data_IF_109956855294
#
_entry.id   IF_109956855294
#
_cell.length_a   1.000
_cell.length_b   1.000
_cell.length_c   1.000
_cell.angle_alpha   90.00
_cell.angle_beta   90.00
_cell.angle_gamma   90.00
#
_symmetry.space_group_name_H-M   'P 1'
#
loop_
_entity.id
_entity.type
_entity.pdbx_description
1 polymer ?
#
# COMPACT_ATOMS: atom_id res chain seq x y z
N UNK A 1 -4.96 10.34 18.56
CA UNK A 1 -5.42 10.26 17.74
C UNK A 1 -5.79 10.51 16.17
N UNK A 2 -4.58 10.39 15.07
CA UNK A 2 -4.87 10.69 14.19
C UNK A 2 -6.57 10.31 12.90
N UNK A 3 -6.65 11.09 12.27
CA UNK A 3 -8.05 10.41 11.67
C UNK A 3 -7.65 9.20 11.10
N UNK A 4 -6.55 8.91 10.47
CA UNK A 4 -6.35 7.37 9.86
C UNK A 4 -6.16 6.46 10.75
N UNK A 5 -5.94 7.07 12.17
CA UNK A 5 -5.56 6.04 13.01
C UNK A 5 -7.27 5.14 13.52
N UNK A 6 -7.94 6.02 13.44
CA UNK A 6 -9.16 6.21 13.62
C UNK A 6 -10.02 5.35 12.62
N UNK A 7 -9.96 4.98 11.85
CA UNK A 7 -10.46 4.22 10.29
C UNK A 7 -9.83 2.94 10.20
N UNK A 8 -8.53 2.76 11.00
CA UNK A 8 -7.70 1.75 10.61
C UNK A 8 -8.50 0.58 11.85
N UNK A 9 -8.44 1.42 12.93
CA UNK A 9 -9.56 0.28 14.19
C UNK A 9 -10.58 0.39 14.03
N UNK A 10 -11.47 0.59 13.09
CA UNK A 10 -12.84 0.60 12.34
C UNK A 10 -12.87 -0.51 11.35
N UNK A 11 -11.93 -0.62 10.57
CA UNK A 11 -11.41 -1.91 10.07
C UNK A 11 -11.36 -2.72 10.66
N UNK A 12 -10.48 -2.90 10.95
CA UNK A 12 -9.72 -4.05 12.31
C UNK A 12 -11.17 -4.89 12.97
N UNK A 13 -11.88 -3.36 13.54
CA UNK A 13 -13.14 -4.16 14.60
C UNK A 13 -13.75 -4.54 13.53
N UNK A 14 -14.63 -4.52 12.42
CA UNK A 14 -15.39 -4.73 11.13
C UNK A 14 -15.19 -6.35 10.97
N UNK A 15 -13.27 -6.46 10.56
CA UNK A 15 -13.16 -8.14 10.62
C UNK A 15 -13.18 -8.83 11.15
N UNK A 16 -12.65 -8.31 12.87
CA UNK A 16 -12.88 -9.55 13.29
C UNK A 16 -13.79 -9.69 14.50
N UNK A 17 -14.48 -8.97 14.47
CA UNK A 17 -15.91 -9.28 15.18
C UNK A 17 -17.48 -8.64 14.63
N UNK A 18 -17.92 -8.39 13.31
CA UNK A 18 -18.98 -8.21 13.45
C UNK A 18 -19.08 -9.41 11.67
N UNK A 19 -17.90 -9.71 10.54
CA UNK A 19 -18.32 -10.79 9.50
C UNK A 19 -17.99 -12.01 10.12
N UNK A 20 -18.51 -13.22 9.35
CA UNK A 20 -18.61 -14.26 9.23
C UNK A 20 -17.62 -14.56 8.40
N UNK A 21 -16.80 -16.15 8.45
CA UNK A 21 -16.19 -16.61 8.12
C UNK A 21 -16.01 -16.32 6.45
N UNK A 22 -17.18 -16.62 5.91
CA UNK A 22 -16.67 -16.32 4.15
C UNK A 22 -16.75 -14.97 4.10
N UNK A 23 -17.85 -14.14 4.49
CA UNK A 23 -17.51 -12.62 4.39
C UNK A 23 -16.31 -12.39 4.93
N UNK A 24 -15.32 -12.65 5.78
CA UNK A 24 -13.95 -12.41 6.57
C UNK A 24 -13.15 -12.65 4.91
N UNK A 25 -13.29 -14.14 4.08
CA UNK A 25 -12.33 -14.56 3.32
C UNK A 25 -12.79 -13.37 2.20
N UNK A 26 -13.71 -13.09 1.79
CA UNK A 26 -14.03 -12.14 1.14
C UNK A 26 -13.39 -10.73 1.23
N UNK A 27 -13.67 -10.61 2.50
CA UNK A 27 -13.43 -9.01 2.61
C UNK A 27 -11.48 -8.83 2.52
N UNK A 28 -10.88 -10.05 2.90
CA UNK A 28 -9.35 -9.87 2.96
C UNK A 28 -8.78 -9.76 1.66
N UNK A 29 -9.40 -10.90 0.69
CA UNK A 29 -8.85 -10.82 -0.93
C UNK A 29 -8.99 -9.75 -1.01
N UNK A 30 -10.45 -8.99 -0.74
CA UNK A 30 -10.59 -7.78 -1.60
C UNK A 30 -9.57 -6.86 -1.09
N UNK A 31 -9.25 -6.53 0.02
CA UNK A 31 -8.42 -5.80 0.73
C UNK A 31 -6.94 -5.72 0.79
N UNK A 32 -6.68 -7.13 -0.06
CA UNK A 32 -5.32 -7.21 -0.79
C UNK A 32 -4.77 -6.63 -1.96
N UNK A 33 -6.51 -7.05 -3.07
CA UNK A 33 -6.23 -6.91 -4.57
C UNK A 33 -6.54 -5.06 -4.47
N UNK A 34 -7.08 -4.40 -3.43
CA UNK A 34 -7.11 -3.18 -3.34
C UNK A 34 -5.87 -2.61 -3.36
N UNK A 35 -5.26 -2.90 -2.04
CA UNK A 35 -3.86 -2.17 -1.76
C UNK A 35 -2.69 -2.26 -2.44
N UNK A 36 -2.93 -3.54 -3.08
CA UNK A 36 -1.43 -4.02 -4.46
C UNK A 36 -1.69 -3.21 -5.19
N UNK A 37 -3.01 -2.44 -5.53
CA UNK A 37 -3.30 -1.85 -7.03
C UNK A 37 -3.26 -0.26 -6.81
N UNK A 38 -3.63 -0.07 -5.99
CA UNK A 38 -3.98 1.44 -5.35
C UNK A 38 -2.72 2.24 -5.03
N UNK A 39 -1.73 2.09 -5.73
CA UNK A 39 -1.04 3.15 -5.39
C UNK A 39 -0.72 4.00 -5.92
N UNK A 40 -1.23 4.14 -7.05
CA UNK A 40 -1.45 5.22 -7.73
C UNK A 40 -2.58 6.15 -7.79
N UNK A 41 -3.61 5.83 -6.69
CA UNK A 41 -4.83 6.46 -6.18
C UNK A 41 -4.93 6.75 -4.91
N UNK A 42 -5.88 7.84 -5.20
CA UNK A 42 -5.77 9.05 -4.36
C UNK A 42 -5.98 8.49 -2.32
N UNK A 43 -5.38 8.56 -1.66
CA UNK A 43 -4.76 7.55 -0.64
C UNK A 43 -6.14 8.37 0.50
N UNK A 44 -6.27 9.37 0.48
CA UNK A 44 -7.15 10.10 1.15
C UNK A 44 -8.41 9.75 0.84
N UNK A 45 -8.99 9.51 0.01
CA UNK A 45 -10.25 8.80 -0.37
C UNK A 45 -9.95 7.16 -0.28
N UNK A 46 -9.04 6.55 -0.70
CA UNK A 46 -9.00 4.94 -0.44
C UNK A 46 -9.47 4.30 0.89
N UNK A 47 -9.09 4.81 1.62
CA UNK A 47 -9.79 4.60 3.16
C UNK A 47 -11.38 4.52 3.58
N UNK A 48 -11.23 6.15 3.46
CA UNK A 48 -12.91 5.83 3.40
C UNK A 48 -13.77 4.76 2.40
N UNK A 49 -13.25 4.51 1.46
CA UNK A 49 -14.21 3.46 0.64
C UNK A 49 -14.01 2.13 1.11
N UNK A 50 -12.94 1.90 1.38
CA UNK A 50 -12.63 0.89 2.42
C UNK A 50 -13.61 0.47 3.29
N UNK A 51 -13.82 1.52 4.13
CA UNK A 51 -14.46 1.22 5.34
C UNK A 51 -16.19 1.56 5.00
N UNK A 52 -16.47 1.79 3.58
CA UNK A 52 -17.65 2.25 2.95
C UNK A 52 -18.06 0.36 2.71
N UNK A 53 -17.09 -0.10 2.02
CA UNK A 53 -17.17 -1.45 1.65
C UNK A 53 -17.17 -2.69 2.54
N UNK A 54 -16.88 -2.31 3.78
CA UNK A 54 -16.99 -2.98 4.67
C UNK A 54 -18.08 -2.76 5.41
N UNK A 55 -18.44 -1.92 5.58
CA UNK A 55 -20.01 -1.30 6.02
C UNK A 55 -20.74 -2.11 5.10
N UNK A 56 -21.01 -1.94 4.09
CA UNK A 56 -21.84 -2.96 3.23
C UNK A 56 -21.43 -4.24 3.15
N UNK A 57 -20.79 -4.72 3.04
CA UNK A 57 -20.82 -6.32 3.97
C UNK A 57 -21.30 -6.74 4.77
N UNK A 58 -21.07 -5.90 6.05
CA UNK A 58 -21.79 -6.05 7.09
C UNK A 58 -23.46 -6.07 7.14
N UNK A 59 -23.66 -5.08 6.09
CA UNK A 59 -25.30 -4.86 6.05
C UNK A 59 -25.63 -5.93 5.43
N UNK A 60 -25.35 -6.67 4.18
CA UNK A 60 -25.62 -7.39 3.52
C UNK A 60 -25.97 -8.60 3.78
N UNK A 61 -24.56 -8.84 4.93
CA UNK A 61 -24.47 -10.32 5.93
C UNK A 61 -25.30 -9.98 7.00
N UNK A 62 -26.18 -9.09 7.32
CA UNK A 62 -27.36 -8.54 8.21
C UNK A 62 -28.67 -9.34 7.64
N UNK A 63 -28.65 -8.99 6.58
CA UNK A 63 -29.72 -9.35 5.62
C UNK A 63 -29.72 -10.45 4.88
N UNK A 64 -28.98 -11.23 5.49
CA UNK A 64 -28.33 -13.10 4.98
C UNK A 64 -27.93 -13.02 3.59
N UNK A 65 -27.43 -12.29 3.08
CA UNK A 65 -26.99 -11.82 2.13
C UNK A 65 -25.24 -12.51 1.96
N UNK A 66 -24.82 -13.05 1.00
CA UNK A 66 -23.21 -13.35 1.40
C UNK A 66 -22.63 -11.88 0.42
N UNK A 67 -21.50 -12.14 0.57
CA UNK A 67 -20.69 -10.56 -0.25
C UNK A 67 -20.71 -10.97 -1.62
N UNK A 68 -20.32 -12.77 -1.42
CA UNK A 68 -19.80 -12.80 -2.83
C UNK A 68 -21.67 -13.12 -4.04
N UNK A 69 -23.16 -13.14 -3.20
CA UNK A 69 -23.98 -12.89 -3.62
C UNK A 69 -24.39 -11.22 -3.99
N UNK A 70 -23.56 -10.84 -3.04
CA UNK A 70 -24.10 -8.92 -2.72
C UNK A 70 -23.45 -8.07 -3.99
N UNK A 71 -22.33 -8.82 -3.92
CA UNK A 71 -21.43 -8.16 -5.58
C UNK A 71 -21.11 -9.08 -6.26
N UNK A 72 -22.06 -9.90 -6.97
CA UNK A 72 -21.65 -10.96 -7.90
C UNK A 72 -20.76 -11.39 -8.54
N UNK A 73 -19.62 -10.77 -8.05
CA UNK A 73 -17.87 -10.73 -8.49
C UNK A 73 -17.35 -11.35 -7.59
N UNK A 74 -16.17 -11.71 -8.09
CA UNK A 74 -15.43 -12.24 -7.33
C UNK A 74 -14.27 -11.13 -6.52
N UNK A 75 -13.58 -11.33 -5.31
CA UNK A 75 -13.16 -9.93 -4.71
C UNK A 75 -12.40 -8.92 -5.49
N UNK A 76 -11.58 -10.01 -6.75
CA UNK A 76 -10.58 -9.65 -7.34
C UNK A 76 -10.81 -8.71 -8.70
N UNK A 77 -12.46 -8.78 -9.02
CA UNK A 77 -13.02 -8.03 -10.18
C UNK A 77 -13.81 -6.88 -9.66
N UNK A 78 -14.60 -7.31 -8.32
CA UNK A 78 -14.54 -6.11 -7.49
C UNK A 78 -13.67 -4.90 -7.11
N UNK A 79 -12.60 -5.44 -6.76
CA UNK A 79 -11.60 -4.20 -6.57
C UNK A 79 -11.28 -3.59 -7.60
N UNK A 80 -10.85 -4.31 -8.69
CA UNK A 80 -10.56 -3.48 -10.49
C UNK A 80 -11.70 -2.57 -10.54
N UNK A 81 -12.90 -2.86 -10.15
CA UNK A 81 -14.35 -1.98 -10.42
C UNK A 81 -14.21 -0.86 -9.51
N UNK A 82 -14.18 -0.82 -8.15
CA UNK A 82 -13.60 0.17 -7.23
C UNK A 82 -12.39 0.92 -7.69
N UNK A 83 -11.68 0.09 -8.27
CA UNK A 83 -10.31 0.71 -8.33
C UNK A 83 -10.43 2.34 -10.18
N UNK A 84 -11.19 1.17 -10.75
CA UNK A 84 -11.28 2.50 -12.10
C UNK A 84 -12.33 3.13 -11.79
N UNK A 85 -13.42 3.41 -10.70
CA UNK A 85 -14.01 4.47 -10.10
C UNK A 85 -13.19 5.17 -9.11
N UNK A 86 -12.42 5.01 -8.88
CA UNK A 86 -11.67 5.88 -7.76
C UNK A 86 -10.61 7.10 -8.35
N UNK A 87 -10.46 8.23 -8.19
CA UNK A 87 -9.76 9.42 -8.68
C UNK A 87 -8.40 8.78 -8.09
N UNK A 88 -7.59 9.30 -9.49
CA UNK A 88 -5.94 9.08 -9.24
C UNK A 88 -5.07 10.17 -8.71
N UNK A 89 -4.31 9.76 -7.57
CA UNK A 89 -3.50 10.63 -6.73
C UNK A 89 -3.25 12.10 -7.60
N UNK A 90 -2.90 12.79 -7.42
CA UNK A 90 -2.54 14.31 -7.88
C UNK A 90 -1.04 14.02 -8.33
N UNK A 91 -0.41 14.86 -9.06
CA UNK A 91 1.04 15.08 -9.29
C UNK A 91 1.81 15.24 -7.45
N UNK A 92 0.99 16.21 -7.25
CA UNK A 92 1.76 16.85 -5.96
C UNK A 92 1.79 15.17 -4.72
N UNK A 93 0.69 14.78 -4.59
CA UNK A 93 0.63 13.72 -3.64
C UNK A 93 1.52 12.41 -4.18
N UNK A 94 1.91 12.12 -5.34
CA UNK A 94 2.72 10.93 -5.52
C UNK A 94 4.00 11.50 -5.59
N UNK A 95 4.27 12.36 -5.48
CA UNK A 95 5.50 13.80 -5.42
C UNK A 95 6.08 13.15 -3.93
N UNK A 96 5.16 13.83 -3.16
CA UNK A 96 5.48 13.20 -1.48
C UNK A 96 5.49 11.90 -1.03
N UNK A 97 4.82 11.20 -1.76
CA UNK A 97 5.14 9.40 -1.94
C UNK A 97 6.20 8.94 -2.38
N UNK A 98 6.43 9.31 -3.40
CA UNK A 98 7.88 9.04 -4.09
C UNK A 98 8.74 9.39 -3.43
N UNK A 99 9.16 10.57 -3.52
CA UNK A 99 10.29 11.56 -3.15
C UNK A 99 11.35 10.48 -1.78
N UNK A 100 10.50 10.12 -0.54
CA UNK A 100 11.48 9.13 0.61
C UNK A 100 12.06 8.00 -0.09
N UNK A 101 11.21 7.83 -0.44
CA UNK A 101 11.63 6.39 -1.64
C UNK A 101 12.60 6.33 -2.29
N UNK A 102 12.61 7.28 -3.41
CA UNK A 102 14.09 7.84 -4.08
C UNK A 102 14.85 8.62 -3.48
N UNK A 103 14.83 8.86 -2.44
CA UNK A 103 16.27 9.36 -1.48
C UNK A 103 17.02 7.68 -0.97
N UNK A 104 16.39 7.55 -0.63
CA UNK A 104 16.82 5.83 0.19
C UNK A 104 17.33 5.04 -0.57
N UNK A 105 16.44 5.37 -1.83
CA UNK A 105 17.28 4.30 -2.91
C UNK A 105 18.65 4.66 -3.82
N UNK A 106 18.89 6.15 -3.56
CA UNK A 106 19.77 7.40 -4.26
C UNK A 106 20.60 6.97 -3.12
N UNK A 107 20.70 7.06 -1.97
CA UNK A 107 21.77 6.64 -0.85
C UNK A 107 22.20 5.41 -0.85
N UNK A 108 21.45 4.42 -0.80
CA UNK A 108 21.87 2.73 -0.98
C UNK A 108 22.44 2.96 -2.47
N UNK A 109 22.09 3.42 -3.65
CA UNK A 109 23.22 3.50 -4.41
C UNK A 109 25.10 3.94 -3.99
N UNK A 110 24.89 4.57 -3.53
CA UNK A 110 26.24 5.45 -2.96
C UNK A 110 27.03 4.26 -2.20
N UNK A 111 27.69 3.23 -2.96
CA UNK A 111 28.08 1.96 -2.09
C UNK A 111 29.55 2.53 -2.08
N UNK A 112 30.37 3.36 -1.01
CA UNK A 112 31.56 3.23 -1.94
C UNK A 112 32.49 2.36 -1.72
N UNK A 113 33.41 2.55 -2.90
CA UNK A 113 34.10 1.65 -3.15
C UNK A 113 35.68 2.19 -2.82
N UNK A 114 35.67 0.65 -2.32
CA UNK A 114 37.77 0.66 -1.82
C UNK A 114 38.47 0.38 -3.09
N UNK A 115 39.58 0.86 -3.00
CA UNK A 115 40.65 1.03 -4.08
C UNK A 115 41.48 0.81 -3.32
N UNK A 116 42.64 -0.13 -3.88
CA UNK A 116 44.54 -0.41 -3.32
C UNK A 116 45.05 0.25 -4.65
N UNK A 117 45.96 1.03 -4.05
CA UNK A 117 47.29 1.60 -4.77
C UNK A 117 48.33 1.34 -4.40
N UNK A 118 48.97 0.75 -4.90
CA UNK A 118 50.48 0.80 -4.43
C UNK A 118 50.97 1.87 -4.74
N UNK A 119 51.84 2.39 -3.84
CA UNK A 119 52.86 3.70 -3.82
C UNK A 119 54.52 3.46 -3.34
N UNK A 120 55.26 3.50 -3.70
CA UNK A 120 56.60 2.97 -3.63
C UNK A 120 56.53 1.85 -2.23
N UNK A 121 55.83 0.86 -2.97
CA UNK A 121 56.26 -0.36 -2.72
C UNK A 121 54.61 -0.49 -1.33
N UNK A 122 54.16 0.46 -0.51
CA UNK A 122 53.33 0.15 -0.11
C UNK A 122 51.51 0.42 -0.76
N UNK A 123 51.14 -0.86 -0.18
CA UNK A 123 49.29 -1.06 -0.62
C UNK A 123 48.80 0.29 0.60
N UNK A 124 48.07 1.49 -0.18
CA UNK A 124 46.98 2.22 0.55
C UNK A 124 45.88 1.98 0.09
N UNK A 125 44.84 1.87 0.86
CA UNK A 125 43.87 1.25 0.44
C UNK A 125 43.20 3.12 0.70
N UNK A 126 42.48 3.68 -0.49
CA UNK A 126 41.52 4.46 -0.68
C UNK A 126 39.94 4.60 -0.43
N UNK A 127 39.27 5.79 -0.08
CA UNK A 127 37.89 5.28 0.17
C UNK A 127 37.24 6.69 -0.97
N UNK A 128 36.55 5.71 -1.70
CA UNK A 128 36.23 7.03 -3.24
C UNK A 128 34.53 6.67 -3.19
N UNK A 129 34.04 8.18 -3.27
CA UNK A 129 32.58 8.01 -3.84
C UNK A 129 32.38 8.11 -5.34
N UNK A 130 31.72 7.52 -6.04
CA UNK A 130 31.78 7.54 -7.06
C UNK A 130 31.28 8.54 -8.12
N UNK A 131 30.99 10.28 -7.24
CA UNK A 131 30.73 11.80 -8.01
C UNK A 131 31.66 12.57 -7.39
N UNK A 132 32.78 11.63 -6.63
CA UNK A 132 33.34 12.78 -6.02
C UNK A 132 34.83 12.68 -6.68
N UNK A 133 35.27 11.98 -8.03
CA UNK A 133 36.56 11.67 -8.35
C UNK A 133 36.54 13.13 -9.57
#
# INVERSE_FOLDING_TARGET
>A
MTHNQKLESEIISLINHTLNKENIKFAMNLLVSLTTKAYLKDTSLFQNKVSEILNDIATAQADGISAYDFFGNTPKITADKILEAMPNASNRQLFKQALPTLVILFISSLTPTLFDKEINGVVQTYFSLPFLS
#
